data_IF_548653220334
#
_entry.id   IF_548653220334
#
_cell.length_a   1.000
_cell.length_b   1.000
_cell.length_c   1.000
_cell.angle_alpha   90.00
_cell.angle_beta   90.00
_cell.angle_gamma   90.00
#
_symmetry.space_group_name_H-M   'P 1'
#
loop_
_entity.id
_entity.type
_entity.pdbx_description
1 polymer ?
#
# COMPACT_ATOMS: atom_id res chain seq x y z
N UNK A 1 -14.54 6.87 5.74
CA UNK A 1 -13.66 6.25 5.50
C UNK A 1 -12.87 7.46 4.88
N UNK A 2 -11.27 7.76 5.06
CA UNK A 2 -11.04 8.72 3.65
C UNK A 2 -9.90 7.66 2.52
N UNK A 3 -10.18 7.68 1.45
CA UNK A 3 -8.93 6.83 0.77
C UNK A 3 -7.69 7.86 0.76
N UNK A 4 -7.54 8.83 0.60
CA UNK A 4 -6.23 9.93 0.77
C UNK A 4 -5.45 9.43 2.12
N UNK A 5 -6.27 9.52 3.26
CA UNK A 5 -5.78 8.91 4.23
C UNK A 5 -4.90 8.16 4.64
N UNK A 6 -6.04 6.69 3.93
CA UNK A 6 -5.71 5.32 3.96
C UNK A 6 -3.93 5.62 2.86
N UNK A 7 -4.01 5.91 2.33
CA UNK A 7 -2.88 6.11 0.89
C UNK A 7 -2.11 6.41 1.74
N UNK A 8 -2.28 7.67 2.13
CA UNK A 8 -0.94 8.12 2.87
C UNK A 8 -0.10 6.92 3.72
N UNK A 9 -1.17 6.40 4.44
CA UNK A 9 -0.89 5.79 5.80
C UNK A 9 0.07 4.63 5.06
N UNK A 10 -0.01 4.08 4.05
CA UNK A 10 0.33 2.80 3.58
C UNK A 10 1.74 3.48 3.28
N UNK A 11 1.62 4.46 2.42
CA UNK A 11 3.22 4.90 1.79
C UNK A 11 4.25 5.64 2.82
N UNK A 12 3.54 5.80 4.33
CA UNK A 12 4.11 5.96 5.25
C UNK A 12 4.92 4.98 5.62
N UNK A 13 3.82 3.17 6.06
CA UNK A 13 4.89 2.38 6.12
C UNK A 13 5.72 1.46 5.59
N UNK A 14 5.56 1.84 4.10
CA UNK A 14 6.36 1.48 2.81
C UNK A 14 7.76 1.74 3.57
N UNK A 15 7.68 3.43 3.57
CA UNK A 15 8.88 4.09 3.64
C UNK A 15 9.54 3.61 4.82
N UNK A 16 8.54 3.90 5.79
CA UNK A 16 9.13 3.17 7.76
C UNK A 16 10.15 1.69 7.02
N UNK A 17 9.81 1.14 6.18
CA UNK A 17 10.54 -0.32 6.12
C UNK A 17 11.34 0.06 5.00
N UNK A 18 11.76 1.18 4.64
CA UNK A 18 12.81 1.18 3.60
C UNK A 18 11.96 0.60 1.95
N UNK A 19 10.81 0.72 1.78
CA UNK A 19 10.89 -0.56 0.59
C UNK A 19 10.24 0.93 -0.40
N UNK A 20 10.56 0.55 -2.05
CA UNK A 20 9.87 1.00 -3.14
C UNK A 20 8.09 0.48 -2.99
N UNK A 21 7.96 1.60 -3.96
CA UNK A 21 6.59 0.91 -4.68
C UNK A 21 6.37 -0.53 -5.01
N UNK A 22 7.20 -0.88 -5.80
CA UNK A 22 7.84 -2.03 -6.64
C UNK A 22 8.28 -3.49 -5.23
N UNK A 23 9.02 -2.82 -4.71
CA UNK A 23 9.31 -4.05 -3.66
C UNK A 23 8.23 -3.93 -2.86
N UNK A 24 7.27 -3.64 -2.17
CA UNK A 24 6.14 -3.67 -1.64
C UNK A 24 5.36 -4.30 -1.85
N UNK A 25 5.02 -4.03 -3.48
CA UNK A 25 4.01 -4.86 -4.22
C UNK A 25 4.84 -6.42 -4.27
N UNK A 26 6.18 -6.45 -4.57
CA UNK A 26 6.37 -7.86 -4.86
C UNK A 26 6.12 -8.55 -3.37
N UNK A 27 6.74 -7.92 -2.14
CA UNK A 27 6.44 -8.72 -0.94
C UNK A 27 5.11 -8.98 -0.95
N UNK A 28 3.94 -8.29 -1.12
CA UNK A 28 2.44 -8.35 -1.31
C UNK A 28 1.88 -9.36 -2.56
N UNK A 29 2.66 -9.72 -3.19
CA UNK A 29 2.36 -10.59 -4.74
C UNK A 29 1.39 -9.80 -5.56
N UNK A 30 1.88 -8.26 -5.03
CA UNK A 30 1.20 -7.39 -6.51
C UNK A 30 1.82 -6.76 -7.25
N UNK A 31 1.38 -5.89 -7.85
CA UNK A 31 1.80 -5.11 -8.81
C UNK A 31 1.86 -3.86 -8.48
N UNK A 32 2.91 -3.16 -8.79
CA UNK A 32 3.19 -1.81 -8.02
C UNK A 32 2.37 -0.78 -8.82
N UNK A 33 1.65 -1.12 -9.93
CA UNK A 33 0.78 -0.12 -10.04
C UNK A 33 -0.31 -0.13 -8.85
N UNK A 34 -0.94 -1.16 -8.82
CA UNK A 34 -1.91 -1.60 -7.39
C UNK A 34 -1.49 -0.27 -6.21
N UNK A 35 -0.25 -0.55 -6.24
CA UNK A 35 0.60 0.08 -4.50
C UNK A 35 0.30 1.71 -4.97
N UNK A 36 0.68 2.11 -6.27
CA UNK A 36 0.56 3.22 -6.21
C UNK A 36 -0.81 3.93 -6.54
N UNK A 37 -1.93 2.94 -7.01
CA UNK A 37 -3.17 3.41 -6.46
C UNK A 37 -3.63 3.68 -5.14
N UNK A 38 -3.40 2.63 -4.63
CA UNK A 38 -3.99 2.62 -3.04
C UNK A 38 -2.88 4.46 -2.34
N UNK A 39 -1.89 4.28 -2.95
CA UNK A 39 -0.90 5.84 -2.46
C UNK A 39 -1.96 6.69 -2.69
N UNK A 40 -2.31 7.21 -4.16
CA UNK A 40 -2.85 8.09 -4.37
C UNK A 40 -4.19 8.11 -3.69
N UNK A 41 -4.98 7.37 -2.84
CA UNK A 41 -6.30 7.13 -2.70
C UNK A 41 -7.45 6.73 -3.67
N UNK A 42 -7.06 6.10 -5.47
CA UNK A 42 -7.74 5.73 -6.09
C UNK A 42 -8.52 4.76 -5.60
N UNK A 43 -7.78 3.56 -5.10
CA UNK A 43 -8.92 2.51 -4.52
C UNK A 43 -8.00 2.11 -3.49
N UNK A 44 -8.92 0.94 -2.55
CA UNK A 44 -7.81 0.56 -1.31
C UNK A 44 -7.52 -1.32 -1.88
N UNK A 45 -6.42 -1.36 -1.16
CA UNK A 45 -6.25 -3.18 -0.96
C UNK A 45 -7.19 -3.90 -0.59
N UNK A 46 -7.17 -4.92 -0.92
CA UNK A 46 -8.35 -6.13 -0.30
C UNK A 46 -7.68 -6.22 1.02
N UNK A 47 -8.58 -6.48 1.71
CA UNK A 47 -8.86 -6.69 3.68
C UNK A 47 -7.67 -7.84 3.41
N UNK A 48 -7.19 -8.51 3.09
CA UNK A 48 -6.71 -9.10 3.34
C UNK A 48 -5.05 -9.07 2.84
N UNK A 49 -4.97 -7.74 2.06
CA UNK A 49 -3.13 -7.42 1.76
C UNK A 49 -3.67 -6.40 2.69
N UNK A 50 -4.08 -5.44 2.90
CA UNK A 50 -4.16 -4.45 4.09
C UNK A 50 -3.76 -4.82 5.00
N UNK A 51 -3.99 -6.25 5.98
CA UNK A 51 -3.41 -6.89 7.08
C UNK A 51 -2.42 -7.46 7.02
N UNK A 52 -1.92 -7.63 5.95
CA UNK A 52 -0.51 -8.49 5.78
C UNK A 52 0.13 -6.75 6.06
N UNK A 53 -0.15 -5.52 5.00
CA UNK A 53 0.81 -4.25 5.35
C UNK A 53 0.82 -3.99 6.62
N UNK A 54 -0.45 -4.29 7.27
CA UNK A 54 -0.63 -3.88 9.06
C UNK A 54 0.57 -4.29 10.11
N UNK A 55 0.94 -5.81 9.26
CA UNK A 55 1.27 -6.37 10.24
C UNK A 55 2.38 -6.42 10.55
#
# INVERSE_FOLDING_TARGET
>A
MDLIKIGKYIAEKRKALGLTQKQLAEKLNMSDKSVSKWERGICLPDVSIYMELCN
#
